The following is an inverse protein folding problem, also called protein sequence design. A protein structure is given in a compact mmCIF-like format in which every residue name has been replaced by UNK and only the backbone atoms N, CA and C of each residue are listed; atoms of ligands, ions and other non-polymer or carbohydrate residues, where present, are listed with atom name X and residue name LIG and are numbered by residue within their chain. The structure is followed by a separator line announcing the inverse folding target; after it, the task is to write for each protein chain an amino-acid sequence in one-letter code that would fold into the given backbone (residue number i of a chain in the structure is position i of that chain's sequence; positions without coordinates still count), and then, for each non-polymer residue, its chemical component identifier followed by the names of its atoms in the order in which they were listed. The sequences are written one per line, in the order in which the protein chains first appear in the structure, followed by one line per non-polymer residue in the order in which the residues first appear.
data_IF_952161999534
#
_entry.id   IF_952161999534
#
_cell.length_a   1.000
_cell.length_b   1.000
_cell.length_c   1.000
_cell.angle_alpha   90.00
_cell.angle_beta   90.00
_cell.angle_gamma   90.00
#
_symmetry.space_group_name_H-M   'P 1'
#
loop_
_entity.id
_entity.type
_entity.pdbx_description
1 polymer ?
#
# COMPACT_ATOMS: atom_id res chain seq x y z
N UNK A 1 -13.08 2.50 -13.51
CA UNK A 1 -12.24 2.10 -12.32
C UNK A 1 -10.77 1.98 -12.71
N UNK A 2 -10.76 1.03 -13.89
CA UNK A 2 -9.09 0.44 -14.13
C UNK A 2 -8.72 1.59 -15.15
N UNK A 3 -9.06 2.77 -15.42
CA UNK A 3 -8.55 3.78 -16.24
C UNK A 3 -7.64 4.65 -15.49
N UNK A 4 -7.43 4.32 -14.27
CA UNK A 4 -6.65 5.46 -13.98
C UNK A 4 -4.91 5.25 -12.86
N UNK A 5 -4.80 3.74 -14.12
CA UNK A 5 -4.04 2.72 -13.08
C UNK A 5 -2.81 3.05 -14.75
N UNK A 6 -2.82 3.70 -15.30
CA UNK A 6 -1.84 3.47 -16.43
C UNK A 6 -0.67 3.90 -16.14
N UNK A 7 0.24 3.10 -16.37
CA UNK A 7 1.95 3.08 -15.97
C UNK A 7 2.02 2.91 -14.88
N UNK A 8 1.06 2.75 -14.25
CA UNK A 8 1.48 1.99 -12.47
C UNK A 8 1.81 0.36 -12.87
N UNK A 9 2.72 -0.12 -12.52
CA UNK A 9 2.74 -1.25 -12.54
C UNK A 9 3.67 -2.10 -11.16
N UNK A 10 2.72 -3.00 -9.80
CA UNK A 10 3.44 -3.35 -9.17
C UNK A 10 4.84 -3.71 -8.53
N UNK A 11 5.09 -2.83 -7.39
CA UNK A 11 6.68 -3.39 -7.42
C UNK A 11 7.29 -4.59 -6.62
N UNK A 12 6.14 -4.52 -5.48
CA UNK A 12 6.07 -5.84 -4.41
C UNK A 12 5.19 -6.36 -4.01
N UNK A 13 5.11 -7.11 -3.34
CA UNK A 13 3.76 -7.41 -2.05
C UNK A 13 3.40 -6.98 -1.11
N UNK A 14 3.03 -6.87 -0.68
CA UNK A 14 2.45 -5.92 0.51
C UNK A 14 3.30 -6.47 2.24
N UNK A 15 3.17 -7.63 2.12
CA UNK A 15 3.99 -8.08 3.06
C UNK A 15 5.50 -9.34 3.02
N UNK A 16 5.98 -8.74 1.87
CA UNK A 16 6.96 -8.80 1.31
C UNK A 16 8.25 -7.66 0.97
N UNK A 17 7.87 -6.07 2.03
CA UNK A 17 8.71 -5.70 2.42
C UNK A 17 9.63 -5.42 3.31
N UNK A 18 10.84 -5.31 3.13
CA UNK A 18 12.21 -5.46 3.74
C UNK A 18 12.65 -4.44 4.18
N UNK A 19 13.85 -3.96 5.14
CA UNK A 19 14.42 -2.68 5.16
C UNK A 19 15.39 -2.50 4.24
N UNK A 20 15.59 -3.53 2.98
CA UNK A 20 16.36 -2.96 1.56
C UNK A 20 15.38 -2.06 0.98
N UNK A 21 14.16 -1.84 0.96
CA UNK A 21 12.84 -1.10 0.12
C UNK A 21 13.26 0.63 0.94
N UNK A 22 14.15 1.19 2.14
CA UNK A 22 13.58 1.80 2.77
C UNK A 22 14.21 3.22 1.83
N UNK A 23 13.60 4.28 1.42
CA UNK A 23 13.58 5.14 0.87
C UNK A 23 13.38 4.41 -0.67
N UNK A 24 12.91 3.48 -0.83
CA UNK A 24 12.72 3.68 -2.18
C UNK A 24 11.31 4.40 -2.73
N UNK A 25 10.93 4.53 -4.07
CA UNK A 25 9.37 4.57 -4.68
C UNK A 25 8.71 3.48 -4.63
N UNK A 26 7.74 2.81 -4.39
CA UNK A 26 7.17 1.37 -4.51
C UNK A 26 5.75 1.50 -5.00
N UNK A 27 4.96 1.09 -5.89
CA UNK A 27 3.57 0.94 -6.05
C UNK A 27 2.99 -0.73 -5.52
N UNK A 28 2.02 -0.13 -4.93
CA UNK A 28 1.37 -1.33 -3.96
C UNK A 28 0.35 -1.24 -4.39
N UNK A 29 -0.30 -3.01 -4.92
CA UNK A 29 -1.76 -3.00 -5.04
C UNK A 29 -2.67 -4.24 -3.99
N UNK A 30 -3.32 -3.71 -3.57
CA UNK A 30 -4.38 -4.75 -2.82
C UNK A 30 -5.67 -3.49 -2.03
N UNK A 31 -6.56 -4.43 -1.40
CA UNK A 31 -7.85 -3.42 -1.01
C UNK A 31 -7.97 -3.52 0.35
N UNK A 32 -8.40 -2.39 0.53
CA UNK A 32 -8.27 -1.50 1.48
C UNK A 32 -8.84 -2.44 2.67
N UNK A 33 -8.46 -3.25 3.58
CA UNK A 33 -9.36 -3.60 4.73
C UNK A 33 -9.44 -2.90 5.83
N UNK A 34 -8.87 -1.78 6.31
CA UNK A 34 -9.05 -0.78 7.44
C UNK A 34 -8.40 0.59 7.16
N UNK A 35 -9.57 1.30 7.66
CA UNK A 35 -8.93 2.74 7.22
C UNK A 35 -9.39 3.34 8.84
N UNK A 36 -8.57 4.36 9.12
CA UNK A 36 -8.69 4.85 10.98
C UNK A 36 -8.05 6.40 10.24
N UNK A 37 -8.39 7.16 10.55
CA UNK A 37 -8.73 8.79 11.36
C UNK A 37 -8.26 9.09 12.03
N UNK A 38 -7.02 9.83 12.41
CA UNK A 38 -6.32 10.47 14.19
C UNK A 38 -6.53 12.17 13.88
N UNK A 39 -7.48 12.65 13.10
CA UNK A 39 -7.35 13.62 12.92
C UNK A 39 -6.60 15.06 12.17
N UNK A 40 -6.36 14.17 11.06
CA UNK A 40 -4.78 14.37 10.10
C UNK A 40 -3.69 13.84 9.77
N UNK A 41 -3.82 12.30 10.63
CA UNK A 41 -3.49 11.19 10.18
C UNK A 41 -4.31 9.91 9.79
N UNK A 42 -4.06 9.80 7.99
CA UNK A 42 -5.01 8.30 8.10
C UNK A 42 -4.22 7.31 7.65
N UNK A 43 -4.65 6.67 8.43
CA UNK A 43 -4.35 5.11 8.19
C UNK A 43 -4.93 4.35 7.75
N UNK A 44 -4.36 3.83 6.34
CA UNK A 44 -4.67 2.76 5.49
C UNK A 44 -4.19 1.04 5.68
N UNK A 45 -4.71 0.33 6.27
CA UNK A 45 -4.28 -1.03 5.97
C UNK A 45 -4.87 -1.40 4.91
N UNK A 46 -3.49 -1.99 4.17
CA UNK A 46 -3.47 -2.15 2.40
C UNK A 46 -3.46 -3.59 3.08
N UNK A 47 -4.40 -4.82 2.46
CA UNK A 47 -4.26 -5.85 2.58
C UNK A 47 -3.99 -6.67 0.94
N UNK A 48 -3.32 -7.52 0.74
CA UNK A 48 -3.43 -8.64 -0.85
C UNK A 48 -2.99 -9.99 0.21
N UNK A 49 -2.75 -11.11 -1.25
CA UNK A 49 -2.28 -12.12 -0.63
C UNK A 49 -1.63 -13.09 0.30
N UNK A 50 -0.58 -11.66 -0.21
CA UNK A 50 0.72 -11.93 0.32
C UNK A 50 0.93 -11.44 2.77
N UNK A 51 -0.10 -10.97 3.00
CA UNK A 51 -0.84 -10.36 4.24
C UNK A 51 -0.85 -8.54 3.96
N UNK A 52 -1.13 -8.31 5.61
CA UNK A 52 -1.38 -6.73 5.50
C UNK A 52 -0.53 -5.88 5.02
N UNK A 53 -0.26 -4.81 4.83
CA UNK A 53 0.23 -3.45 4.81
C UNK A 53 -0.15 -2.34 5.53
N UNK A 54 0.17 -1.52 6.43
CA UNK A 54 -0.08 -0.25 6.89
C UNK A 54 0.65 0.57 6.01
N UNK A 55 0.08 1.45 5.97
CA UNK A 55 -0.03 2.63 5.21
C UNK A 55 -0.64 3.92 5.53
N UNK A 56 0.60 5.23 6.02
CA UNK A 56 0.20 6.49 6.66
C UNK A 56 -0.39 7.73 5.24
N UNK A 57 -0.85 8.77 5.96
CA UNK A 57 -1.08 10.01 4.49
C UNK A 57 -1.54 10.78 5.77
#
# INVERSE_FOLDING_TARGET
MAENMQGLKRTSLCAQIDLEALGQEMVLTGWCHRQRDLGGLIFITLRDRSGEMQLLI
#
